data_IF_813470393085
#
_entry.id   IF_813470393085
#
_cell.length_a   1.000
_cell.length_b   1.000
_cell.length_c   1.000
_cell.angle_alpha   90.00
_cell.angle_beta   90.00
_cell.angle_gamma   90.00
#
_symmetry.space_group_name_H-M   'P 1'
#
loop_
_entity.id
_entity.type
_entity.pdbx_description
1 polymer ?
#
# COMPACT_ATOMS: atom_id res chain seq x y z
N UNK A 1 33.88 -29.87 -7.04
CA UNK A 1 32.55 -29.16 -6.49
C UNK A 1 32.08 -28.69 -5.42
N UNK A 2 32.25 -27.01 -5.58
CA UNK A 2 31.79 -26.53 -3.68
C UNK A 2 30.53 -27.30 -3.13
N UNK A 3 30.13 -27.38 -2.10
CA UNK A 3 28.66 -27.72 -1.52
C UNK A 3 28.06 -27.01 -1.56
N UNK A 4 26.75 -26.67 -1.87
CA UNK A 4 26.23 -26.08 -1.31
C UNK A 4 25.23 -25.80 -0.15
N UNK A 5 24.93 -24.78 0.17
CA UNK A 5 23.97 -24.44 1.70
C UNK A 5 22.94 -25.60 1.35
N UNK A 6 22.45 -26.43 2.45
CA UNK A 6 21.49 -26.96 2.83
C UNK A 6 19.73 -26.17 2.37
N UNK A 7 19.76 -24.88 2.41
CA UNK A 7 18.80 -24.00 2.54
C UNK A 7 18.67 -23.53 0.81
N UNK A 8 19.63 -23.86 0.05
CA UNK A 8 19.67 -23.52 -1.54
C UNK A 8 19.57 -21.73 -1.98
N UNK A 9 20.15 -21.34 -0.98
CA UNK A 9 20.76 -20.23 -1.06
C UNK A 9 21.66 -20.12 -2.23
N UNK A 10 22.33 -21.21 -2.74
CA UNK A 10 23.90 -20.57 -3.88
C UNK A 10 24.65 -20.72 -2.75
N UNK A 11 24.77 -20.73 -1.41
CA UNK A 11 26.00 -20.15 -0.52
C UNK A 11 26.80 -21.23 -0.95
N UNK A 12 28.14 -21.05 -1.59
CA UNK A 12 29.13 -21.92 -1.64
C UNK A 12 30.02 -22.59 -0.25
N UNK A 13 29.57 -23.45 0.18
CA UNK A 13 30.79 -23.91 1.15
C UNK A 13 32.05 -24.49 0.81
N UNK A 14 33.01 -23.39 1.53
CA UNK A 14 34.36 -23.69 1.01
C UNK A 14 35.06 -25.13 1.32
N UNK A 15 35.55 -25.57 -0.34
CA UNK A 15 36.06 -27.02 0.06
C UNK A 15 37.55 -26.70 0.65
N UNK A 16 37.49 -27.93 1.93
CA UNK A 16 38.78 -27.66 2.71
C UNK A 16 39.83 -28.40 1.68
N UNK A 17 40.00 -28.73 0.75
CA UNK A 17 41.02 -29.00 -0.54
C UNK A 17 42.00 -28.16 -0.68
N UNK A 18 42.20 -27.13 -0.23
CA UNK A 18 43.17 -25.76 -0.47
C UNK A 18 43.68 -25.43 0.82
N UNK A 19 44.96 -24.71 0.81
CA UNK A 19 45.54 -24.10 1.81
C UNK A 19 44.81 -23.64 2.75
N UNK A 20 44.44 -23.31 4.24
CA UNK A 20 43.55 -22.58 5.10
C UNK A 20 44.22 -21.17 4.70
N UNK A 21 42.92 -20.45 4.31
CA UNK A 21 42.99 -18.93 4.19
C UNK A 21 41.92 -18.52 4.83
N UNK A 22 42.33 -17.73 6.14
CA UNK A 22 40.92 -17.08 7.30
C UNK A 22 40.79 -16.05 6.30
N UNK A 23 41.53 -15.35 5.59
CA UNK A 23 40.78 -13.78 5.65
C UNK A 23 39.82 -14.00 3.96
N UNK A 24 40.37 -15.30 3.23
CA UNK A 24 39.59 -15.62 1.90
C UNK A 24 38.37 -16.53 2.04
N UNK A 25 38.04 -17.23 3.29
CA UNK A 25 36.78 -17.61 3.82
C UNK A 25 35.91 -16.94 4.67
N UNK A 26 36.68 -15.77 5.32
CA UNK A 26 35.45 -14.98 5.77
C UNK A 26 34.98 -13.89 5.11
N UNK A 27 35.68 -13.87 3.88
CA UNK A 27 35.50 -12.61 2.78
C UNK A 27 34.53 -13.28 1.77
N UNK A 28 34.63 -14.67 1.63
CA UNK A 28 33.66 -15.91 0.48
C UNK A 28 32.21 -15.39 1.32
N UNK A 29 31.93 -15.86 2.69
CA UNK A 29 31.04 -16.05 3.35
C UNK A 29 30.37 -14.62 3.55
N UNK A 30 31.62 -13.66 3.79
CA UNK A 30 30.50 -12.20 3.87
C UNK A 30 30.03 -11.78 2.69
N UNK A 31 30.87 -12.03 1.96
CA UNK A 31 30.26 -11.54 0.45
C UNK A 31 28.98 -12.37 -0.10
N UNK A 32 28.97 -13.51 -0.10
CA UNK A 32 27.81 -14.09 -0.36
C UNK A 32 26.83 -14.35 0.61
N UNK A 33 26.81 -14.14 1.66
CA UNK A 33 25.98 -13.61 2.93
C UNK A 33 25.59 -12.43 2.82
N UNK A 34 25.84 -11.37 3.11
CA UNK A 34 25.83 -10.20 3.33
C UNK A 34 24.49 -9.95 2.06
N UNK A 35 24.90 -9.93 0.66
CA UNK A 35 23.30 -9.62 -0.35
C UNK A 35 22.29 -10.51 -0.34
N UNK A 36 22.40 -11.64 0.88
CA UNK A 36 20.95 -12.64 1.17
C UNK A 36 20.88 -12.89 2.32
N UNK A 37 21.44 -12.38 3.20
CA UNK A 37 20.32 -12.07 4.74
C UNK A 37 19.12 -12.14 4.60
N UNK A 38 18.49 -11.30 3.47
CA UNK A 38 16.79 -11.48 2.82
C UNK A 38 17.29 -12.71 1.72
N UNK A 39 16.46 -13.91 1.90
CA UNK A 39 16.03 -14.48 0.96
C UNK A 39 15.42 -14.21 -0.25
N UNK A 40 15.73 -14.78 -1.79
CA UNK A 40 14.83 -14.24 -2.81
C UNK A 40 14.80 -15.49 -3.94
N UNK A 41 13.32 -15.55 -3.73
CA UNK A 41 12.64 -16.19 -4.75
C UNK A 41 11.95 -15.97 -6.20
N UNK A 42 12.26 -16.89 -7.27
CA UNK A 42 11.01 -15.76 -7.84
C UNK A 42 9.89 -15.88 -8.28
N UNK A 43 8.98 -16.16 -6.96
CA UNK A 43 7.54 -16.81 -6.64
C UNK A 43 7.33 -17.10 -5.23
N UNK A 44 6.45 -17.46 -4.29
CA UNK A 44 5.98 -17.40 -3.47
C UNK A 44 5.91 -19.60 -3.50
N UNK A 45 5.66 -19.90 -5.29
CA UNK A 45 5.32 -21.25 -4.97
C UNK A 45 6.68 -22.08 -4.97
N UNK A 46 7.83 -21.39 -5.74
CA UNK A 46 9.52 -21.75 -5.55
C UNK A 46 9.59 -21.66 -4.35
N UNK A 47 9.48 -20.52 -3.54
CA UNK A 47 9.86 -20.82 -1.79
C UNK A 47 9.63 -21.57 -1.27
N UNK A 48 7.95 -22.19 -1.27
CA UNK A 48 7.45 -22.89 -0.64
C UNK A 48 8.07 -24.66 -0.95
N UNK A 49 8.87 -24.96 -2.47
CA UNK A 49 9.32 -26.21 -2.70
C UNK A 49 10.32 -26.05 -2.30
N UNK A 50 11.13 -25.10 -1.98
CA UNK A 50 12.91 -24.87 -1.76
C UNK A 50 12.55 -25.09 -0.25
N UNK A 51 11.85 -24.17 0.87
CA UNK A 51 12.02 -24.44 2.53
C UNK A 51 10.56 -25.26 2.37
N UNK A 52 11.01 -26.50 2.81
CA UNK A 52 9.69 -27.41 3.23
C UNK A 52 9.94 -27.83 4.64
N UNK A 53 10.39 -27.12 5.83
CA UNK A 53 10.92 -26.79 6.90
C UNK A 53 11.76 -25.29 7.28
N UNK A 54 10.57 -24.43 7.32
CA UNK A 54 10.71 -22.93 8.05
C UNK A 54 10.85 -22.79 9.14
N UNK A 55 11.69 -21.94 9.95
CA UNK A 55 11.58 -21.65 11.08
C UNK A 55 11.48 -20.26 10.87
N UNK A 56 10.40 -19.91 12.30
CA UNK A 56 10.27 -18.57 12.72
C UNK A 56 11.66 -17.82 12.64
N UNK A 57 11.22 -16.00 12.05
CA UNK A 57 11.79 -15.45 11.61
C UNK A 57 12.84 -15.81 10.47
N UNK A 58 12.63 -16.72 9.43
CA UNK A 58 13.10 -16.49 8.69
C UNK A 58 12.42 -15.39 7.71
N UNK A 59 13.01 -14.44 6.24
CA UNK A 59 12.39 -13.72 5.64
C UNK A 59 12.92 -14.04 4.27
N UNK A 60 12.25 -13.81 3.28
CA UNK A 60 11.94 -13.57 1.74
C UNK A 60 11.18 -12.65 1.04
N UNK A 61 12.57 -12.28 -0.05
CA UNK A 61 11.65 -11.08 -0.78
C UNK A 61 10.98 -12.26 -2.13
N UNK A 62 10.01 -11.69 -2.60
CA UNK A 62 9.52 -12.80 -3.97
C UNK A 62 9.11 -12.03 -4.59
N UNK A 63 10.42 -11.82 -6.01
CA UNK A 63 10.36 -11.14 -7.20
C UNK A 63 8.89 -10.94 -7.76
N UNK A 64 8.15 -12.16 -8.10
CA UNK A 64 6.87 -11.93 -9.21
C UNK A 64 5.61 -11.06 -8.13
N UNK A 65 5.83 -11.26 -7.24
CA UNK A 65 4.84 -10.65 -6.33
C UNK A 65 5.00 -9.34 -5.70
N UNK A 66 6.59 -9.13 -5.48
CA UNK A 66 6.86 -7.79 -5.31
C UNK A 66 7.32 -7.76 -3.53
N UNK A 67 7.10 -9.04 -2.73
CA UNK A 67 6.42 -8.77 -1.23
C UNK A 67 8.02 -9.31 -0.77
N UNK A 68 8.05 -8.77 0.19
CA UNK A 68 8.97 -8.98 1.65
C UNK A 68 7.71 -10.02 2.43
N UNK A 69 8.17 -11.17 3.03
CA UNK A 69 7.26 -12.17 3.85
C UNK A 69 8.59 -12.44 4.70
N UNK A 70 7.88 -13.02 6.18
CA UNK A 70 8.56 -13.14 6.96
C UNK A 70 7.79 -14.80 7.50
N UNK A 71 8.43 -16.01 7.99
CA UNK A 71 7.79 -16.85 8.38
C UNK A 71 7.60 -16.72 9.90
N UNK A 72 6.16 -16.83 10.29
CA UNK A 72 5.89 -16.33 11.87
C UNK A 72 6.04 -17.26 12.74
N UNK A 73 6.46 -18.75 12.40
CA UNK A 73 6.56 -20.23 12.86
C UNK A 73 5.26 -21.07 12.57
N UNK A 74 4.12 -20.37 11.63
CA UNK A 74 3.04 -21.49 11.65
C UNK A 74 3.17 -21.07 9.69
N UNK A 75 3.30 -19.92 9.30
CA UNK A 75 2.42 -19.59 7.91
C UNK A 75 3.84 -18.76 7.81
N UNK A 76 4.12 -18.12 6.09
CA UNK A 76 5.06 -16.78 6.07
C UNK A 76 3.91 -15.94 6.07
N UNK A 77 3.84 -15.21 6.10
CA UNK A 77 3.34 -13.43 6.24
C UNK A 77 3.99 -12.92 5.69
N UNK A 78 3.20 -11.70 5.09
CA UNK A 78 3.50 -9.88 3.99
C UNK A 78 4.29 -9.13 5.28
N UNK A 79 5.52 -9.15 5.20
CA UNK A 79 5.94 -8.31 5.92
C UNK A 79 6.22 -6.61 5.54
N UNK A 80 5.87 -6.39 4.03
CA UNK A 80 5.74 -5.31 2.97
C UNK A 80 5.52 -6.12 1.96
N UNK A 81 4.03 -5.14 1.09
CA UNK A 81 3.62 -5.41 0.08
C UNK A 81 3.20 -3.74 -0.49
N UNK A 82 3.42 -3.39 -1.41
CA UNK A 82 2.40 -2.56 -2.29
C UNK A 82 3.45 -2.02 -3.42
N UNK A 83 2.79 -1.41 -4.60
CA UNK A 83 3.18 -0.52 -5.34
C UNK A 83 3.44 0.33 -4.72
N UNK A 84 5.18 1.45 -4.69
CA UNK A 84 5.13 2.67 -3.94
C UNK A 84 5.12 3.75 -5.26
N UNK A 85 4.22 3.42 -6.57
CA UNK A 85 3.66 4.37 -7.41
C UNK A 85 2.11 4.79 -6.82
N UNK A 86 1.67 6.06 -6.98
CA UNK A 86 0.66 6.62 -6.61
C UNK A 86 -0.29 6.54 -7.92
N UNK A 87 -1.00 6.74 -8.34
CA UNK A 87 -2.27 5.97 -9.08
C UNK A 87 -3.35 7.81 -8.83
N UNK A 88 -3.36 8.39 -9.83
CA UNK A 88 -4.36 9.29 -9.96
C UNK A 88 -5.83 9.00 -10.22
N UNK A 89 -6.70 9.44 -9.55
CA UNK A 89 -7.90 9.73 -9.55
C UNK A 89 -8.83 9.82 -10.40
N UNK A 90 -9.22 9.65 -11.66
CA UNK A 90 -9.88 11.02 -13.04
C UNK A 90 -11.36 10.94 -12.06
N UNK A 91 -11.44 12.47 -11.79
CA UNK A 91 -12.31 13.11 -11.18
C UNK A 91 -13.39 13.16 -12.25
N UNK A 92 -14.37 13.58 -11.67
CA UNK A 92 -15.81 13.77 -12.62
C UNK A 92 -16.12 15.39 -12.70
N UNK A 93 -16.81 15.81 -13.65
CA UNK A 93 -17.12 17.47 -13.37
C UNK A 93 -17.92 17.93 -12.07
N UNK A 94 -17.23 19.09 -11.77
CA UNK A 94 -17.55 19.71 -10.54
C UNK A 94 -16.28 19.45 -9.90
N UNK A 95 -15.22 18.53 -9.61
CA UNK A 95 -14.28 18.30 -9.12
C UNK A 95 -12.99 19.18 -9.90
N UNK A 96 -12.01 19.62 -9.29
CA UNK A 96 -10.37 19.53 -9.46
C UNK A 96 -9.39 18.91 -8.99
N UNK A 97 -8.27 18.52 -9.69
CA UNK A 97 -7.47 18.61 -8.72
C UNK A 97 -6.59 19.74 -7.93
N UNK A 98 -5.54 19.19 -7.11
CA UNK A 98 -4.81 20.47 -6.10
C UNK A 98 -5.92 21.22 -5.56
N UNK A 99 -6.71 21.11 -4.62
CA UNK A 99 -8.12 21.55 -3.81
C UNK A 99 -6.79 22.46 -2.56
N UNK A 100 -6.72 23.28 -1.99
CA UNK A 100 -6.07 24.37 -1.38
C UNK A 100 -4.26 23.87 -1.29
N UNK A 101 -4.32 23.61 -2.76
CA UNK A 101 -2.84 23.55 -3.10
C UNK A 101 -2.12 22.26 -2.63
N UNK A 102 -2.96 21.61 -2.08
CA UNK A 102 -2.24 20.18 -1.72
C UNK A 102 -2.00 18.86 -2.69
N UNK A 103 -2.35 18.99 -3.87
CA UNK A 103 -1.41 18.18 -4.86
C UNK A 103 -2.97 17.57 -5.38
N UNK A 104 -2.68 16.60 -6.24
CA UNK A 104 -3.72 15.58 -6.73
C UNK A 104 -4.04 14.75 -5.95
N UNK A 105 -5.25 14.04 -6.32
CA UNK A 105 -6.26 13.12 -5.24
C UNK A 105 -5.53 11.73 -5.92
N UNK A 106 -4.91 11.39 -5.46
CA UNK A 106 -4.39 9.81 -5.55
C UNK A 106 -3.99 9.23 -4.65
N UNK A 107 -4.14 7.71 -5.17
CA UNK A 107 -4.43 6.49 -3.88
C UNK A 107 -3.45 5.61 -4.50
N UNK A 108 -3.07 4.91 -3.54
CA UNK A 108 -1.93 3.66 -3.52
C UNK A 108 -2.32 3.00 -2.69
N UNK A 109 -2.05 1.32 -2.93
CA UNK A 109 -2.62 0.05 -2.03
C UNK A 109 -0.97 -0.22 -1.44
N UNK A 110 -0.75 -0.48 0.09
CA UNK A 110 -0.01 -0.77 0.60
C UNK A 110 -0.03 -1.68 1.40
N UNK A 111 1.41 -2.51 1.92
CA UNK A 111 0.90 -3.02 3.38
C UNK A 111 1.22 -2.52 4.59
N UNK A 112 0.52 -1.97 5.68
CA UNK A 112 0.38 -1.56 6.44
C UNK A 112 0.17 -2.49 7.62
N UNK A 113 0.94 -2.98 8.93
CA UNK A 113 1.35 -4.26 9.26
C UNK A 113 0.38 -5.57 9.64
N UNK A 114 0.60 -6.18 8.00
CA UNK A 114 -0.07 -7.44 7.25
C UNK A 114 -1.21 -7.18 6.76
N UNK A 115 -1.90 -5.97 6.91
CA UNK A 115 -2.91 -5.72 6.49
C UNK A 115 -2.94 -4.95 4.84
N UNK A 116 -3.77 -5.30 4.17
CA UNK A 116 -3.50 -4.51 2.79
C UNK A 116 -4.71 -3.08 2.95
N UNK A 117 -3.59 -2.45 2.69
CA UNK A 117 -4.22 -1.00 2.58
C UNK A 117 -4.40 0.11 1.85
N UNK A 118 -5.53 0.82 1.66
CA UNK A 118 -5.09 1.91 0.49
C UNK A 118 -4.77 3.46 1.35
N UNK A 119 -3.87 3.92 1.02
CA UNK A 119 -3.30 4.93 1.36
C UNK A 119 -3.80 6.15 0.03
N UNK A 120 -4.68 7.37 0.87
CA UNK A 120 -4.65 8.75 -0.16
C UNK A 120 -4.60 10.12 0.01
N UNK A 121 -4.10 10.83 -0.86
CA UNK A 121 -3.46 12.12 -0.62
C UNK A 121 -3.91 12.63 -1.39
N UNK A 122 -3.13 13.86 -1.22
CA UNK A 122 -3.59 15.12 -2.35
C UNK A 122 -5.02 16.12 -2.04
N UNK A 123 -5.67 16.33 -2.44
CA UNK A 123 -7.33 17.28 -2.21
C UNK A 123 -7.90 17.38 -3.38
N UNK A 124 -9.30 17.67 -3.47
CA UNK A 124 -10.26 18.36 -4.40
C UNK A 124 -10.33 19.59 -4.45
N UNK A 125 -10.53 20.46 -5.01
CA UNK A 125 -11.37 21.42 -5.30
C UNK A 125 -12.72 21.27 -5.68
N UNK A 126 -14.24 21.62 -5.00
CA UNK A 126 -15.32 21.30 -5.61
C UNK A 126 -15.71 22.92 -5.58
N UNK A 127 -16.92 22.38 -6.62
CA UNK A 127 -17.80 23.32 -7.38
C UNK A 127 -18.89 22.91 -7.21
N UNK A 128 -19.73 23.63 -6.20
CA UNK A 128 -21.23 23.53 -5.85
C UNK A 128 -22.36 23.83 -6.87
N UNK A 129 -23.50 23.47 -7.27
CA UNK A 129 -24.52 23.70 -7.55
C UNK A 129 -25.72 24.17 -6.71
N UNK A 130 -25.58 25.52 -6.28
CA UNK A 130 -25.79 25.72 -4.86
C UNK A 130 -25.48 25.14 -3.73
N UNK A 131 -26.18 24.01 -3.36
CA UNK A 131 -25.91 23.69 -1.81
C UNK A 131 -25.53 22.20 -2.25
N UNK A 132 -25.81 21.17 -3.21
CA UNK A 132 -25.82 20.24 -3.44
C UNK A 132 -24.29 19.97 -4.42
N UNK A 133 -23.90 18.79 -3.81
CA UNK A 133 -22.38 18.63 -3.95
C UNK A 133 -22.36 17.87 -5.58
N UNK A 134 -21.56 18.16 -6.33
CA UNK A 134 -21.52 17.32 -7.85
C UNK A 134 -21.35 15.86 -8.22
N UNK A 135 -22.11 15.15 -8.98
CA UNK A 135 -22.31 14.07 -8.93
C UNK A 135 -22.70 13.19 -7.58
N UNK A 136 -23.43 13.43 -6.97
CA UNK A 136 -23.89 13.11 -5.46
C UNK A 136 -22.67 12.67 -4.37
N UNK A 137 -21.71 13.25 -5.14
CA UNK A 137 -20.26 13.12 -3.99
C UNK A 137 -19.50 12.26 -4.53
N UNK A 138 -19.84 11.34 -5.62
CA UNK A 138 -19.12 10.53 -6.07
C UNK A 138 -17.61 10.94 -6.66
N UNK A 139 -16.59 10.62 -6.28
CA UNK A 139 -15.22 11.32 -6.64
C UNK A 139 -14.54 11.05 -7.68
N UNK A 140 -14.80 9.95 -8.31
CA UNK A 140 -14.08 8.99 -9.42
C UNK A 140 -14.87 8.64 -10.44
N UNK A 141 -14.66 8.75 -11.41
CA UNK A 141 -15.10 9.07 -13.19
C UNK A 141 -15.65 7.21 -13.30
N UNK A 142 -14.70 6.38 -13.00
CA UNK A 142 -14.08 4.85 -12.83
C UNK A 142 -14.09 4.29 -11.71
N UNK A 143 -14.79 3.02 -11.31
CA UNK A 143 -14.64 1.92 -10.81
C UNK A 143 -12.92 1.70 -10.28
N UNK A 144 -12.36 2.12 -9.10
CA UNK A 144 -11.35 1.87 -8.84
C UNK A 144 -11.18 0.18 -9.49
N UNK A 145 -9.92 -0.63 -9.69
CA UNK A 145 -9.33 -1.56 -9.86
C UNK A 145 -9.55 -2.57 -8.88
N UNK A 146 -10.00 -3.65 -9.40
CA UNK A 146 -10.23 -4.65 -8.00
C UNK A 146 -9.60 -4.89 -7.07
N UNK A 147 -8.23 -4.56 -7.13
CA UNK A 147 -7.04 -5.10 -5.80
C UNK A 147 -6.85 -4.19 -5.18
N UNK A 148 -8.01 -2.51 -5.47
CA UNK A 148 -7.72 -1.14 -4.73
C UNK A 148 -9.44 -1.19 -4.00
N UNK A 149 -10.28 -2.49 -4.22
CA UNK A 149 -11.48 -2.16 -3.26
C UNK A 149 -11.69 -2.92 -2.02
N UNK A 150 -12.65 -2.43 -0.95
CA UNK A 150 -12.45 -3.40 -0.10
C UNK A 150 -13.65 -4.49 -0.20
N UNK A 151 -13.40 -5.68 0.69
CA UNK A 151 -14.42 -6.23 0.65
C UNK A 151 -15.67 -6.08 1.50
N UNK A 152 -15.79 -5.49 2.41
CA UNK A 152 -17.03 -4.96 2.78
C UNK A 152 -16.68 -3.61 3.09
N UNK A 153 -17.84 -2.26 3.10
CA UNK A 153 -18.06 -0.74 2.76
C UNK A 153 -16.98 -0.39 3.73
N UNK A 154 -16.50 0.43 3.73
CA UNK A 154 -14.94 1.44 4.55
C UNK A 154 -15.55 2.68 4.65
N UNK A 155 -15.70 3.30 5.88
CA UNK A 155 -15.72 4.70 6.31
C UNK A 155 -14.62 5.05 6.79
N UNK A 156 -14.23 6.49 6.40
CA UNK A 156 -12.88 7.22 7.05
C UNK A 156 -13.53 8.95 6.89
N UNK A 157 -13.13 9.70 8.07
CA UNK A 157 -13.04 10.63 8.46
C UNK A 157 -12.23 11.64 7.08
N UNK A 158 -12.46 12.41 6.34
CA UNK A 158 -11.34 13.21 5.54
C UNK A 158 -11.89 14.40 6.34
N UNK A 159 -10.59 15.75 6.06
CA UNK A 159 -10.34 16.91 6.10
C UNK A 159 -10.91 17.60 5.00
N UNK A 160 -12.11 19.09 5.72
CA UNK A 160 -12.20 19.92 4.19
C UNK A 160 -12.10 21.29 4.94
N UNK A 161 -12.80 22.30 3.88
CA UNK A 161 -12.01 23.43 4.36
C UNK A 161 -13.05 23.88 5.00
N UNK A 162 -12.45 24.51 6.36
CA UNK A 162 -13.97 25.31 7.20
C UNK A 162 -14.12 26.79 6.42
N UNK A 163 -13.66 27.41 5.45
CA UNK A 163 -14.25 28.32 4.61
C UNK A 163 -15.45 28.60 3.88
N UNK A 164 -16.94 28.52 4.10
CA UNK A 164 -17.95 28.66 3.41
C UNK A 164 -18.56 26.37 3.95
N UNK A 165 -18.34 26.66 5.17
CA UNK A 165 -18.52 25.27 5.92
C UNK A 165 -19.08 25.90 7.28
N UNK A 166 -20.11 24.92 7.83
CA UNK A 166 -20.15 24.68 9.51
C UNK A 166 -19.02 23.25 9.87
N UNK A 167 -18.67 23.17 9.05
CA UNK A 167 -17.81 21.52 9.26
C UNK A 167 -16.58 21.65 8.68
N UNK A 168 -15.03 20.93 9.56
CA UNK A 168 -14.23 20.93 9.14
C UNK A 168 -13.93 19.66 8.71
N UNK A 169 -14.82 18.12 8.97
CA UNK A 169 -14.59 17.13 8.58
C UNK A 169 -15.67 16.87 7.70
N UNK A 170 -15.51 15.98 6.80
CA UNK A 170 -16.52 15.27 5.83
C UNK A 170 -16.36 13.63 6.47
N UNK A 171 -17.34 12.47 5.59
CA UNK A 171 -17.61 11.44 5.80
C UNK A 171 -16.55 11.05 4.66
N UNK A 172 -15.94 10.14 4.20
CA UNK A 172 -16.10 9.41 2.80
C UNK A 172 -16.28 7.61 2.99
N UNK A 173 -17.17 7.37 1.83
CA UNK A 173 -16.92 6.09 2.23
C UNK A 173 -16.02 5.43 0.83
N UNK A 174 -15.38 4.15 0.75
CA UNK A 174 -15.00 3.59 0.11
C UNK A 174 -15.91 2.62 -0.08
N UNK A 175 -16.74 2.06 -1.25
CA UNK A 175 -17.50 1.53 -1.37
C UNK A 175 -16.69 0.00 -2.19
N UNK A 176 -17.35 -1.32 -1.73
CA UNK A 176 -17.09 -2.43 -2.42
C UNK A 176 -17.10 -2.09 -3.89
N UNK A 177 -17.67 -1.75 -4.32
CA UNK A 177 -18.07 -1.40 -6.24
C UNK A 177 -16.58 -0.68 -6.92
N UNK A 178 -15.81 -0.10 -5.85
CA UNK A 178 -14.49 0.80 -6.16
C UNK A 178 -15.19 2.32 -6.50
N UNK A 179 -15.95 2.76 -6.26
CA UNK A 179 -16.55 4.09 -5.97
C UNK A 179 -15.86 4.96 -4.43
N UNK A 180 -15.10 6.05 -4.73
CA UNK A 180 -15.31 6.71 -3.44
C UNK A 180 -16.29 7.90 -3.47
N UNK A 181 -16.88 8.20 -2.21
CA UNK A 181 -18.33 8.72 -2.18
C UNK A 181 -18.26 9.67 -1.14
N UNK A 182 -18.23 11.13 -1.20
CA UNK A 182 -18.33 12.39 0.01
C UNK A 182 -19.73 11.84 0.83
N UNK A 183 -19.92 12.05 1.76
CA UNK A 183 -21.18 12.81 2.63
C UNK A 183 -20.47 13.47 3.45
N UNK A 184 -22.08 14.71 4.11
CA UNK A 184 -21.97 15.22 5.26
C UNK A 184 -22.02 16.54 4.43
N UNK A 185 -22.16 17.13 3.16
CA UNK A 185 -22.37 18.38 2.78
C UNK A 185 -23.78 18.59 2.29
N UNK A 186 -24.17 20.35 2.43
CA UNK A 186 -25.17 20.40 2.03
C UNK A 186 -25.56 21.48 2.49
N UNK A 187 -27.66 21.76 2.61
CA UNK A 187 -28.03 22.71 3.52
C UNK A 187 -28.47 21.86 4.90
N UNK A 188 -28.11 22.34 5.80
CA UNK A 188 -28.64 21.71 7.39
C UNK A 188 -28.87 22.66 8.91
N UNK A 189 -29.87 22.20 9.36
CA UNK A 189 -29.90 22.82 11.04
C UNK A 189 -28.82 23.20 11.04
N UNK A 190 -27.43 23.34 11.26
CA UNK A 190 -26.29 23.65 11.57
C UNK A 190 -26.02 24.46 10.83
N UNK A 191 -26.30 25.18 9.45
CA UNK A 191 -26.34 25.89 8.46
C UNK A 191 -25.54 25.48 7.43
N UNK A 192 -24.68 25.62 5.92
CA UNK A 192 -24.44 25.24 4.87
C UNK A 192 -23.08 24.90 5.11
N UNK A 193 -22.66 23.08 5.37
CA UNK A 193 -21.78 22.27 4.64
C UNK A 193 -21.36 22.62 3.47
N UNK A 194 -20.77 23.41 2.71
CA UNK A 194 -20.18 23.71 0.86
C UNK A 194 -18.81 24.00 1.22
N UNK A 195 -17.94 23.16 1.87
CA UNK A 195 -16.19 23.46 1.80
C UNK A 195 -15.60 23.69 0.25
N UNK A 196 -15.16 24.75 -0.16
CA UNK A 196 -14.69 24.61 -1.47
C UNK A 196 -13.38 23.52 -1.62
N UNK A 197 -12.94 23.16 -0.68
CA UNK A 197 -11.74 21.83 -1.30
C UNK A 197 -12.02 20.83 0.12
N UNK A 198 -11.68 19.33 -0.25
CA UNK A 198 -11.72 18.31 0.91
C UNK A 198 -10.04 17.49 0.31
N UNK A 199 -9.39 17.25 1.39
CA UNK A 199 -8.21 16.90 1.61
C UNK A 199 -8.23 15.27 2.01
N UNK A 200 -7.05 14.58 1.80
CA UNK A 200 -7.10 13.12 1.82
C UNK A 200 -6.04 13.14 2.32
N UNK A 201 -4.39 14.24 2.73
CA UNK A 201 -3.15 13.52 2.99
C UNK A 201 -3.38 12.84 4.52
N UNK A 202 -2.71 11.78 4.61
CA UNK A 202 -2.75 11.07 5.51
C UNK A 202 -3.92 10.21 5.92
N UNK A 203 -4.62 10.15 4.66
CA UNK A 203 -6.15 9.39 4.70
C UNK A 203 -5.53 7.93 4.56
N UNK A 204 -6.13 7.04 5.09
CA UNK A 204 -5.70 5.46 5.05
C UNK A 204 -6.88 4.63 5.35
N UNK A 205 -7.26 3.75 4.56
CA UNK A 205 -8.30 2.52 4.78
C UNK A 205 -7.63 0.85 4.91
N UNK A 206 -8.37 0.37 5.61
CA UNK A 206 -8.17 -1.45 5.09
C UNK A 206 -9.20 -1.50 4.10
N UNK A 207 -8.49 -2.57 3.02
CA UNK A 207 -9.64 -3.31 1.87
C UNK A 207 -10.09 -4.77 2.35
#
# INVERSE_FOLDING_TARGET
MPTQDSYGQGINIAALTDAPDAEKLVKGITDELVPRANMRFASATERNATITSPVAGMEAWLEAEGLKTTYDGSAWVVSASGTNAWTTVGLPAGFTHNGNSNGDFQYRIVNLFGEVSMMLRGAVGVTYAGTDIPNGGVLNTVALPVSARPLSLRTIVVPCSDVSSVRITLKLDIQTGGFLKIYGTGGGAEGTTTPPWIGFNGCFTSL
#
